data_IF_920423881088
#
_entry.id   IF_920423881088
#
_cell.length_a   1.000
_cell.length_b   1.000
_cell.length_c   1.000
_cell.angle_alpha   90.00
_cell.angle_beta   90.00
_cell.angle_gamma   90.00
#
_symmetry.space_group_name_H-M   'P 1'
#
loop_
_entity.id
_entity.type
_entity.pdbx_description
1 polymer ?
#
# COMPACT_ATOMS: atom_id res chain seq x y z
N UNK A 1 -16.85 -19.87 34.78
CA UNK A 1 -16.53 -19.80 33.38
C UNK A 1 -16.72 -18.95 32.23
N UNK A 2 -16.00 -18.31 31.33
CA UNK A 2 -17.09 -17.35 30.56
C UNK A 2 -17.26 -18.18 29.79
N UNK A 3 -18.95 -17.90 29.04
CA UNK A 3 -19.26 -18.48 27.97
C UNK A 3 -18.93 -18.25 26.72
N UNK A 4 -18.00 -18.57 26.14
CA UNK A 4 -17.96 -18.29 24.60
C UNK A 4 -19.03 -17.95 23.86
N UNK A 5 -19.14 -17.09 23.04
CA UNK A 5 -19.81 -16.30 22.09
C UNK A 5 -20.22 -17.06 21.12
N UNK A 6 -21.29 -17.39 20.62
CA UNK A 6 -22.16 -18.65 19.89
C UNK A 6 -21.56 -18.25 18.50
N UNK A 7 -21.44 -19.12 17.83
CA UNK A 7 -20.22 -18.83 16.55
C UNK A 7 -21.06 -17.88 15.04
N UNK A 8 -22.40 -17.88 15.30
CA UNK A 8 -22.92 -17.02 14.16
C UNK A 8 -22.65 -15.46 14.03
N UNK A 9 -22.72 -14.91 15.48
CA UNK A 9 -22.18 -13.67 15.69
C UNK A 9 -21.17 -13.79 15.69
N UNK A 10 -19.87 -14.35 15.61
CA UNK A 10 -18.49 -14.19 15.46
C UNK A 10 -18.15 -14.07 14.08
N UNK A 11 -18.86 -15.00 13.48
CA UNK A 11 -19.04 -15.12 11.68
C UNK A 11 -19.46 -13.66 11.11
N UNK A 12 -20.78 -13.06 11.60
CA UNK A 12 -21.28 -11.88 11.36
C UNK A 12 -20.00 -10.69 10.99
N UNK A 13 -19.09 -10.42 12.72
CA UNK A 13 -18.23 -10.17 12.29
C UNK A 13 -17.36 -9.84 12.15
N UNK A 14 -16.83 -11.06 11.95
CA UNK A 14 -15.32 -11.42 10.95
C UNK A 14 -15.53 -10.99 9.48
N UNK A 15 -16.60 -11.31 9.16
CA UNK A 15 -17.11 -11.33 7.46
C UNK A 15 -17.77 -9.18 7.41
N UNK A 16 -18.21 -8.97 8.56
CA UNK A 16 -18.27 -7.15 8.63
C UNK A 16 -16.58 -6.72 8.44
N UNK A 17 -15.83 -7.06 9.14
CA UNK A 17 -14.79 -6.38 9.30
C UNK A 17 -13.69 -6.54 7.92
N UNK A 18 -14.11 -8.10 7.44
CA UNK A 18 -13.43 -8.08 6.27
C UNK A 18 -13.94 -7.21 4.90
N UNK A 19 -15.56 -6.89 5.72
CA UNK A 19 -16.24 -6.46 4.11
C UNK A 19 -15.81 -4.61 4.09
N UNK A 20 -15.31 -4.55 5.38
CA UNK A 20 -15.12 -3.04 5.51
C UNK A 20 -13.30 -3.01 5.22
N UNK A 21 -12.91 -3.57 5.13
CA UNK A 21 -11.28 -3.65 4.45
C UNK A 21 -11.51 -3.05 3.10
N UNK A 22 -12.35 -4.55 2.23
CA UNK A 22 -12.70 -4.50 1.07
C UNK A 22 -12.97 -2.99 0.72
N UNK A 23 -13.92 -2.24 1.11
CA UNK A 23 -14.28 -0.83 1.24
C UNK A 23 -13.37 -0.29 1.22
N UNK A 24 -12.17 -0.32 2.16
CA UNK A 24 -11.07 0.29 2.53
C UNK A 24 -10.23 0.88 1.23
N UNK A 25 -10.10 -1.02 0.52
CA UNK A 25 -8.92 -0.82 -1.05
C UNK A 25 -9.61 -0.49 -1.62
N UNK A 26 -10.88 -0.41 -1.71
CA UNK A 26 -11.43 0.22 -3.05
C UNK A 26 -11.73 1.57 -3.23
N UNK A 27 -12.10 2.21 -1.99
CA UNK A 27 -11.28 3.46 -1.93
C UNK A 27 -10.43 4.10 -1.95
N UNK A 28 -9.24 3.24 -1.63
CA UNK A 28 -7.65 4.08 -1.78
C UNK A 28 -7.19 3.83 -3.20
N UNK A 29 -7.50 2.67 -3.88
CA UNK A 29 -7.19 2.33 -5.29
C UNK A 29 -7.91 3.59 -6.08
N UNK A 30 -9.08 3.91 -5.74
CA UNK A 30 -9.77 4.93 -6.95
C UNK A 30 -9.51 5.84 -6.90
N UNK A 31 -9.07 6.02 -5.29
CA UNK A 31 -8.28 8.05 -4.97
C UNK A 31 -7.13 7.91 -5.48
N UNK A 32 -6.06 7.21 -5.72
CA UNK A 32 -4.89 6.91 -5.94
C UNK A 32 -4.54 7.03 -7.58
N UNK A 33 -6.21 6.35 -8.22
CA UNK A 33 -5.84 6.34 -10.08
C UNK A 33 -6.45 7.97 -10.28
N UNK A 34 -7.38 8.41 -9.48
CA UNK A 34 -8.04 10.03 -9.79
C UNK A 34 -6.72 10.94 -9.36
N UNK A 35 -6.17 10.58 -8.09
CA UNK A 35 -4.63 11.36 -8.01
C UNK A 35 -3.98 11.24 -9.19
N UNK A 36 -3.54 10.05 -9.38
CA UNK A 36 -2.42 10.15 -10.75
C UNK A 36 -2.87 9.42 -11.78
N UNK A 37 -3.65 10.29 -12.49
CA UNK A 37 -4.65 9.85 -14.06
C UNK A 37 -3.72 9.25 -14.88
N UNK A 38 -2.47 9.90 -15.45
CA UNK A 38 -1.75 10.07 -16.37
C UNK A 38 0.12 9.73 -15.58
N UNK A 39 0.64 8.75 -16.78
CA UNK A 39 2.25 8.25 -16.05
C UNK A 39 3.28 9.01 -17.02
N UNK A 40 4.11 9.09 -16.53
CA UNK A 40 5.39 9.94 -17.30
C UNK A 40 5.50 11.44 -16.95
N UNK A 41 6.07 12.23 -17.36
CA UNK A 41 6.09 13.52 -17.14
C UNK A 41 5.03 14.21 -17.19
N UNK A 42 5.21 15.10 -15.76
CA UNK A 42 3.53 15.75 -15.63
C UNK A 42 3.85 17.36 -16.18
N UNK A 43 2.72 17.60 -16.68
CA UNK A 43 2.84 19.38 -17.17
C UNK A 43 3.44 20.35 -16.39
N UNK A 44 3.28 20.32 -14.95
CA UNK A 44 3.99 21.07 -13.95
C UNK A 44 5.35 20.72 -13.18
N UNK A 45 6.06 20.12 -14.53
CA UNK A 45 7.07 19.40 -13.62
C UNK A 45 7.10 18.38 -12.96
N UNK A 46 8.04 17.18 -12.59
CA UNK A 46 8.01 16.02 -11.90
C UNK A 46 7.32 14.43 -12.48
N UNK A 47 6.92 13.38 -12.10
CA UNK A 47 6.96 12.66 -12.61
C UNK A 47 6.08 11.29 -11.86
N UNK A 48 5.32 10.55 -12.75
CA UNK A 48 4.65 9.70 -12.41
C UNK A 48 4.78 7.89 -12.61
N UNK A 49 4.49 7.72 -12.27
CA UNK A 49 4.82 5.94 -12.43
C UNK A 49 4.32 4.93 -11.43
N UNK A 50 3.94 3.66 -12.09
CA UNK A 50 3.36 2.29 -11.52
C UNK A 50 4.37 1.64 -10.98
N UNK A 51 4.28 0.34 -10.20
CA UNK A 51 4.60 -0.54 -9.89
C UNK A 51 4.13 -1.42 -10.88
N UNK A 52 5.17 -2.47 -11.12
CA UNK A 52 4.68 -4.13 -12.19
C UNK A 52 3.72 -4.89 -10.87
N UNK A 53 2.88 -5.23 -11.71
CA UNK A 53 2.29 -6.32 -11.15
C UNK A 53 3.03 -7.85 -10.35
N UNK A 54 4.09 -8.43 -11.05
CA UNK A 54 4.56 -9.13 -11.07
C UNK A 54 5.98 -8.58 -9.30
N UNK A 55 6.17 -7.27 -9.44
CA UNK A 55 6.71 -6.79 -8.29
C UNK A 55 5.91 -7.12 -6.83
N UNK A 56 4.60 -6.21 -7.22
CA UNK A 56 3.45 -6.28 -6.34
C UNK A 56 3.58 -8.07 -5.68
N UNK A 57 2.94 -8.78 -6.79
CA UNK A 57 2.97 -10.61 -6.39
C UNK A 57 4.09 -10.71 -5.05
N UNK A 58 5.24 -11.23 -5.66
CA UNK A 58 6.62 -10.53 -4.81
C UNK A 58 6.60 -10.09 -3.57
N UNK A 59 6.12 -8.92 -3.47
CA UNK A 59 6.18 -8.16 -2.43
C UNK A 59 4.83 -8.55 -1.48
N UNK A 60 4.16 -9.15 -1.81
CA UNK A 60 2.86 -9.27 -1.31
C UNK A 60 2.70 -10.83 -1.00
N UNK A 61 4.09 -11.66 -1.36
CA UNK A 61 3.54 -13.66 -1.07
C UNK A 61 3.79 -14.22 0.28
N UNK A 62 4.25 -13.39 1.16
CA UNK A 62 3.85 -13.90 2.51
C UNK A 62 2.19 -13.86 2.91
N UNK A 63 1.73 -12.67 2.46
CA UNK A 63 0.38 -11.70 3.15
C UNK A 63 -0.69 -12.99 1.73
N UNK A 64 0.22 -13.54 0.39
CA UNK A 64 -0.88 -14.47 -0.23
C UNK A 64 -0.88 -15.89 0.16
N UNK A 65 0.56 -16.46 0.96
CA UNK A 65 0.22 -17.52 1.52
C UNK A 65 -0.50 -17.63 2.89
N UNK A 66 -0.79 -16.10 3.78
CA UNK A 66 -1.45 -16.30 5.01
C UNK A 66 -2.75 -16.44 4.52
N UNK A 67 -3.15 -15.92 3.35
CA UNK A 67 -4.95 -15.49 2.87
C UNK A 67 -4.83 -17.20 2.28
N UNK A 68 -4.57 -17.92 1.50
CA UNK A 68 -4.78 -19.36 1.38
C UNK A 68 -5.47 -19.91 2.45
N UNK A 69 -4.37 -19.86 3.30
CA UNK A 69 -4.33 -20.67 4.33
C UNK A 69 -6.08 -19.89 4.90
N UNK A 70 -6.45 -18.80 5.30
CA UNK A 70 -7.26 -18.06 5.64
C UNK A 70 -8.24 -18.42 4.72
N UNK A 71 -8.50 -18.90 3.73
CA UNK A 71 -9.57 -19.60 2.89
C UNK A 71 -9.79 -20.82 2.81
N UNK A 72 -9.07 -21.89 3.44
CA UNK A 72 -9.01 -23.00 3.46
C UNK A 72 -10.05 -23.13 4.71
N UNK A 73 -8.92 -22.58 6.34
CA UNK A 73 -9.65 -22.86 7.31
C UNK A 73 -10.67 -22.30 8.01
N UNK A 74 -11.90 -21.88 7.37
CA UNK A 74 -13.22 -21.70 7.95
C UNK A 74 -13.86 -22.90 7.47
N UNK A 75 -13.51 -23.49 6.42
CA UNK A 75 -14.43 -24.76 5.13
C UNK A 75 -14.16 -26.12 6.62
N UNK A 76 -12.82 -26.28 6.98
CA UNK A 76 -12.95 -27.50 7.80
C UNK A 76 -13.29 -26.83 9.16
N UNK A 77 -13.50 -25.94 9.58
CA UNK A 77 -14.49 -25.76 11.12
C UNK A 77 -15.62 -25.67 11.02
N UNK A 78 -16.81 -25.56 9.37
CA UNK A 78 -18.15 -25.19 9.55
C UNK A 78 -18.80 -26.63 9.88
N UNK A 79 -18.53 -27.73 10.10
CA UNK A 79 -19.10 -28.97 10.49
C UNK A 79 -19.12 -28.65 12.21
N UNK A 80 -17.75 -28.33 12.81
CA UNK A 80 -17.77 -28.34 13.98
C UNK A 80 -18.25 -27.01 14.42
N UNK A 81 -18.41 -26.26 14.14
CA UNK A 81 -19.18 -24.96 14.90
C UNK A 81 -20.71 -24.60 14.26
N UNK A 82 -20.98 -25.59 13.81
CA UNK A 82 -22.60 -25.59 12.97
C UNK A 82 -22.56 -24.12 12.63
N UNK A 83 -21.98 -23.44 11.80
CA UNK A 83 -21.90 -21.89 11.21
C UNK A 83 -22.84 -22.13 9.49
N UNK A 84 -23.72 -21.05 9.73
CA UNK A 84 -24.01 -21.59 8.26
C UNK A 84 -23.33 -20.94 7.09
N UNK A 85 -23.21 -22.32 6.04
CA UNK A 85 -22.05 -22.15 4.96
C UNK A 85 -22.05 -20.79 4.72
N UNK A 86 -23.14 -19.90 4.36
CA UNK A 86 -23.35 -18.83 3.73
C UNK A 86 -22.39 -17.83 4.15
N UNK A 87 -21.97 -17.91 5.22
CA UNK A 87 -20.92 -17.21 6.19
C UNK A 87 -19.07 -17.35 5.30
N UNK A 88 -19.42 -18.57 5.25
CA UNK A 88 -17.82 -19.34 4.42
C UNK A 88 -17.65 -18.79 2.84
N UNK A 89 -18.88 -18.75 2.00
CA UNK A 89 -18.77 -18.34 1.17
C UNK A 89 -18.85 -16.80 0.46
N UNK A 90 -19.27 -16.35 1.38
CA UNK A 90 -18.81 -14.67 1.67
C UNK A 90 -17.17 -14.15 2.03
N UNK A 91 -16.93 -14.96 2.78
CA UNK A 91 -15.79 -14.93 3.44
C UNK A 91 -14.59 -14.86 2.39
N UNK A 92 -15.10 -16.05 1.88
CA UNK A 92 -14.31 -16.61 0.75
C UNK A 92 -13.80 -14.99 -0.86
N UNK A 93 -15.46 -15.17 -1.17
CA UNK A 93 -15.71 -13.82 -2.30
C UNK A 93 -14.86 -12.18 -1.50
N UNK A 94 -15.46 -12.00 -0.30
CA UNK A 94 -14.43 -10.69 0.11
C UNK A 94 -12.94 -10.88 0.10
N UNK A 95 -12.00 -12.20 0.56
CA UNK A 95 -10.95 -12.38 0.85
C UNK A 95 -10.18 -12.33 -0.83
N UNK A 96 -11.34 -12.77 -1.86
CA UNK A 96 -10.86 -12.91 -2.87
C UNK A 96 -10.74 -11.37 -3.69
N UNK A 97 -11.59 -10.50 -3.67
CA UNK A 97 -11.77 -9.23 -3.77
C UNK A 97 -10.30 -8.49 -2.89
N UNK A 98 -10.25 -8.98 -1.73
CA UNK A 98 -9.33 -8.08 -1.51
C UNK A 98 -7.69 -8.42 -1.96
N UNK A 99 -8.03 -9.86 -1.64
CA UNK A 99 -6.63 -10.07 -2.53
C UNK A 99 -5.95 -9.44 -4.14
N UNK A 100 -7.46 -9.70 -4.94
CA UNK A 100 -7.17 -8.87 -6.40
C UNK A 100 -7.01 -7.28 -5.72
N UNK A 101 -7.10 -6.64 -4.93
CA UNK A 101 -7.13 -5.21 -4.53
C UNK A 101 -5.35 -5.31 -4.11
N UNK A 102 -4.72 -6.31 -3.23
CA UNK A 102 -3.11 -6.43 -3.26
C UNK A 102 -2.42 -6.25 -4.54
N UNK A 103 -3.05 -6.88 -5.45
CA UNK A 103 -2.17 -7.38 -6.67
C UNK A 103 -2.37 -6.38 -7.62
N UNK A 104 -3.31 -5.31 -7.83
CA UNK A 104 -3.58 -3.97 -8.42
C UNK A 104 -2.33 -3.23 -8.50
N UNK A 105 -1.34 -2.93 -9.54
CA UNK A 105 -0.39 -1.94 -9.57
C UNK A 105 -0.79 -0.30 -8.92
N UNK A 106 0.20 -0.67 -8.22
CA UNK A 106 -0.19 1.04 -7.08
C UNK A 106 0.75 2.16 -8.19
N UNK A 107 0.24 3.21 -8.13
CA UNK A 107 0.33 4.56 -8.94
C UNK A 107 0.93 5.52 -7.87
N UNK A 108 2.29 6.12 -8.45
CA UNK A 108 3.16 7.10 -7.70
C UNK A 108 3.12 8.28 -8.52
N UNK A 109 3.68 9.39 -7.76
CA UNK A 109 3.98 10.35 -8.28
C UNK A 109 4.72 11.71 -7.38
N UNK A 110 5.71 12.25 -7.97
CA UNK A 110 6.61 13.46 -7.77
C UNK A 110 6.49 14.82 -8.06
N UNK A 111 6.33 15.44 -7.12
CA UNK A 111 6.04 17.06 -7.69
C UNK A 111 6.66 18.02 -6.69
N UNK A 112 6.85 18.87 -7.16
CA UNK A 112 7.89 19.86 -6.43
C UNK A 112 7.49 19.81 -5.03
N UNK A 113 6.01 19.94 -4.56
CA UNK A 113 6.25 20.04 -3.69
C UNK A 113 5.65 18.71 -2.52
N UNK A 114 5.52 17.18 -3.27
CA UNK A 114 4.52 16.70 -2.81
C UNK A 114 4.75 15.15 -2.93
N UNK A 115 5.25 13.91 -2.38
CA UNK A 115 5.15 12.62 -3.15
C UNK A 115 3.72 11.95 -3.00
N UNK A 116 3.64 11.47 -4.01
CA UNK A 116 1.86 10.63 -4.00
C UNK A 116 2.33 9.70 -4.26
N UNK A 117 2.05 8.49 -2.76
CA UNK A 117 2.04 7.57 -2.86
C UNK A 117 0.83 6.59 -1.94
N UNK A 118 0.79 5.51 -2.11
CA UNK A 118 -0.60 4.89 -1.71
C UNK A 118 -1.77 5.37 -1.44
N UNK A 119 -2.02 6.72 -2.83
CA UNK A 119 -3.35 7.11 -2.77
C UNK A 119 -3.17 8.35 -1.33
N UNK A 120 -1.90 8.74 -0.57
CA UNK A 120 -1.74 9.61 0.25
C UNK A 120 -0.93 10.63 -0.46
N UNK A 121 -0.91 12.05 0.25
CA UNK A 121 -0.11 13.07 -0.19
C UNK A 121 1.00 13.27 0.79
N UNK A 122 2.18 12.87 0.76
CA UNK A 122 3.33 13.10 1.28
C UNK A 122 4.41 14.85 1.11
N UNK A 123 4.10 15.41 2.15
CA UNK A 123 5.36 16.69 1.66
C UNK A 123 6.73 16.26 2.17
N UNK A 124 7.38 16.69 1.49
CA UNK A 124 8.87 16.46 1.43
C UNK A 124 9.59 16.55 2.50
N UNK A 125 9.07 17.60 3.64
CA UNK A 125 9.82 17.58 4.91
C UNK A 125 9.62 16.40 5.76
N UNK A 126 8.47 15.53 5.65
CA UNK A 126 8.35 14.31 6.54
C UNK A 126 9.07 13.23 5.71
N UNK A 127 9.91 13.33 4.58
CA UNK A 127 10.11 12.32 4.11
C UNK A 127 11.85 12.50 3.91
N UNK A 128 12.19 11.22 3.89
CA UNK A 128 13.84 11.04 3.88
C UNK A 128 14.54 10.07 3.25
N UNK A 129 15.19 9.78 2.32
CA UNK A 129 16.13 8.96 1.64
C UNK A 129 16.74 8.10 2.35
N UNK A 130 16.43 6.62 2.84
CA UNK A 130 16.89 5.92 3.65
C UNK A 130 18.44 5.74 3.21
N UNK A 131 19.48 5.26 4.04
CA UNK A 131 20.29 5.37 3.99
C UNK A 131 21.21 4.32 2.81
N UNK A 132 20.06 2.91 3.38
CA UNK A 132 20.71 1.58 2.20
C UNK A 132 19.44 1.62 1.32
N UNK A 133 19.72 1.81 -0.02
CA UNK A 133 18.95 1.44 -0.93
C UNK A 133 18.14 0.02 -1.11
N UNK A 134 17.55 -0.35 -1.24
CA UNK A 134 17.33 -1.90 -2.12
C UNK A 134 17.67 -1.92 -3.84
N UNK A 135 17.72 -2.71 -4.71
CA UNK A 135 17.81 -2.42 -5.90
C UNK A 135 17.19 -2.43 -6.64
N UNK A 136 15.66 -3.25 -6.56
CA UNK A 136 14.35 -3.03 -7.02
C UNK A 136 13.45 -2.22 -6.75
N UNK A 137 13.59 -0.81 -5.82
CA UNK A 137 12.85 -0.11 -5.09
C UNK A 137 13.51 1.15 -4.55
N UNK A 138 12.74 1.81 -4.75
CA UNK A 138 13.32 3.17 -3.52
C UNK A 138 12.75 3.21 -2.17
N UNK A 139 13.64 2.89 -1.44
CA UNK A 139 12.89 3.26 0.00
C UNK A 139 13.07 4.50 0.53
N UNK A 140 11.84 4.97 0.99
CA UNK A 140 11.59 6.49 1.58
C UNK A 140 11.55 5.86 3.03
N UNK A 141 11.72 6.87 3.96
CA UNK A 141 11.90 6.90 5.65
C UNK A 141 10.76 7.70 5.70
N UNK A 142 9.33 8.17 6.47
CA UNK A 142 8.49 8.77 7.09
C UNK A 142 8.86 8.98 8.74
N UNK A 143 8.91 10.60 8.63
CA UNK A 143 10.00 11.19 9.98
C UNK A 143 8.57 10.84 10.60
N UNK A 144 8.84 10.27 12.35
CA UNK A 144 7.80 10.26 13.28
C UNK A 144 6.93 9.44 12.90
N UNK A 145 7.20 8.49 12.55
CA UNK A 145 6.23 6.95 11.95
C UNK A 145 7.02 5.51 12.92
N UNK A 146 8.48 5.95 13.31
CA UNK A 146 9.01 4.73 14.13
C UNK A 146 8.90 3.07 13.12
N UNK A 147 8.58 2.20 13.38
CA UNK A 147 8.66 1.23 12.71
C UNK A 147 8.07 1.16 11.19
N UNK A 148 6.72 1.96 11.53
CA UNK A 148 6.33 2.04 10.02
C UNK A 148 7.02 3.11 8.87
N UNK A 149 8.04 3.70 9.72
CA UNK A 149 8.84 4.26 9.01
C UNK A 149 9.01 4.21 7.47
N UNK A 150 9.38 3.01 6.93
CA UNK A 150 9.52 2.89 5.55
C UNK A 150 8.69 2.86 4.90
N UNK A 151 8.92 3.63 3.65
CA UNK A 151 7.72 3.65 2.52
C UNK A 151 8.39 3.20 1.11
N UNK A 152 8.11 1.77 0.56
CA UNK A 152 8.93 0.94 -0.27
C UNK A 152 8.06 1.76 -1.73
N UNK A 153 8.74 2.39 -2.30
CA UNK A 153 7.97 2.50 -3.85
C UNK A 153 8.69 1.53 -5.15
N UNK A 154 7.67 0.56 -5.44
CA UNK A 154 7.92 0.32 -6.54
C UNK A 154 7.99 0.59 -8.07
N UNK A 155 8.09 0.09 -9.29
CA UNK A 155 8.39 0.29 -10.36
C UNK A 155 8.93 -0.33 -11.09
N UNK A 156 9.16 -0.16 -12.49
CA UNK A 156 9.88 -0.39 -13.39
C UNK A 156 11.53 0.32 -13.45
N UNK A 157 12.45 -0.80 -14.25
CA UNK A 157 14.14 -0.03 -14.13
C UNK A 157 14.30 1.34 -14.40
N UNK A 158 13.65 1.34 -15.43
CA UNK A 158 13.36 3.09 -16.16
C UNK A 158 13.04 3.91 -15.13
N UNK A 159 11.38 3.70 -14.62
CA UNK A 159 10.87 4.51 -14.09
C UNK A 159 11.35 4.78 -12.74
N UNK A 160 12.17 3.49 -11.87
CA UNK A 160 12.66 3.42 -10.98
C UNK A 160 13.85 5.15 -10.80
N UNK A 161 14.26 4.38 -11.78
CA UNK A 161 15.94 5.97 -12.33
C UNK A 161 15.78 6.78 -12.18
N UNK A 162 14.63 7.62 -13.05
CA UNK A 162 13.95 8.76 -13.44
C UNK A 162 13.96 8.86 -12.00
N UNK A 163 12.39 8.06 -11.37
CA UNK A 163 12.43 8.79 -10.15
C UNK A 163 12.95 9.20 -8.76
N UNK A 164 14.54 8.16 -9.05
CA UNK A 164 15.42 8.53 -8.04
C UNK A 164 16.40 9.82 -8.34
N UNK A 165 16.31 10.10 -8.74
CA UNK A 165 16.93 11.20 -9.93
C UNK A 165 15.77 12.99 -9.17
N UNK A 166 14.69 12.61 -9.68
CA UNK A 166 14.23 13.74 -9.09
C UNK A 166 14.05 13.50 -7.70
N UNK A 167 13.88 12.33 -6.54
CA UNK A 167 14.06 12.31 -5.71
C UNK A 167 15.62 13.29 -4.92
N UNK A 168 16.68 12.93 -5.34
CA UNK A 168 17.73 13.58 -4.66
C UNK A 168 17.64 14.98 -5.60
N UNK A 169 17.07 15.48 -6.46
CA UNK A 169 17.41 16.83 -6.66
C UNK A 169 16.20 17.61 -5.86
N UNK A 170 15.05 16.75 -5.40
CA UNK A 170 14.47 17.46 -4.02
C UNK A 170 15.00 17.70 -2.64
N UNK A 171 15.44 16.39 -2.48
CA UNK A 171 16.49 16.72 -1.41
C UNK A 171 17.64 17.44 -1.53
N UNK A 172 18.20 17.76 -2.66
CA UNK A 172 19.48 18.77 -2.59
C UNK A 172 19.01 19.85 -2.57
N UNK A 173 17.51 20.53 -3.19
CA UNK A 173 17.11 21.83 -3.34
C UNK A 173 16.90 22.31 -2.09
N UNK A 174 15.66 20.85 -1.19
CA UNK A 174 15.63 21.74 0.20
C UNK A 174 16.96 21.68 1.18
N UNK A 175 17.81 21.21 0.72
CA UNK A 175 19.18 21.46 1.96
C UNK A 175 20.06 22.72 1.45
N UNK A 176 19.65 22.98 0.13
CA UNK A 176 19.86 24.27 0.09
C UNK A 176 18.97 25.57 0.52
N UNK A 177 18.40 25.23 0.43
CA UNK A 177 16.94 26.18 1.11
C UNK A 177 17.38 26.54 2.44
N UNK A 178 17.42 25.37 3.58
CA UNK A 178 17.77 25.21 4.39
C UNK A 178 19.12 26.07 4.95
N UNK A 179 19.85 25.43 4.14
CA UNK A 179 21.08 26.42 4.30
C UNK A 179 21.16 28.00 4.32
N UNK A 180 20.66 28.04 3.41
CA UNK A 180 20.26 29.81 2.62
C UNK A 180 19.26 30.96 4.29
N UNK A 181 18.47 30.30 4.80
CA UNK A 181 18.30 30.44 5.69
C UNK A 181 19.06 30.97 6.92
N UNK A 182 20.18 29.87 7.64
CA UNK A 182 20.83 29.56 8.75
C UNK A 182 22.01 30.92 7.94
N UNK A 183 22.37 31.51 6.72
CA UNK A 183 23.39 32.34 7.05
C UNK A 183 22.40 34.16 6.51
N UNK A 184 21.53 33.91 6.67
CA UNK A 184 20.98 35.48 7.28
C UNK A 184 20.50 35.88 8.97
#
# INVERSE_FOLDING_TARGET
MVELPSAEPVAVAAVVVLACIVVWDAFWLTKQRRDVPELGRLPGGGFAWASEGVHEMVRQWGNLGSMAAMMVLPWALLEASNTPVIYAILWDVLLSLHLISLLIPKRYAITSTHLFADGQRYPWDRLRLAKRQPKRRIMLLRNGWGPFGPLPLGGDSESLGVAREYIKAMEQARRSDVLSIEDE
#
